data_IF_087233575184
#
_entry.id   IF_087233575184
#
_cell.length_a   1.000
_cell.length_b   1.000
_cell.length_c   1.000
_cell.angle_alpha   90.00
_cell.angle_beta   90.00
_cell.angle_gamma   90.00
#
_symmetry.space_group_name_H-M   'P 1'
#
loop_
_entity.id
_entity.type
_entity.pdbx_description
1 polymer ?
#
# COMPACT_ATOMS: atom_id res chain seq x y z
N UNK A 1 30.67 -3.87 -16.24
CA UNK A 1 28.94 -3.58 -17.44
C UNK A 1 29.48 -1.82 -16.97
N UNK A 2 29.59 -1.48 -18.19
CA UNK A 2 29.83 0.29 -18.06
C UNK A 2 28.67 1.29 -17.52
N UNK A 3 28.86 1.91 -16.57
CA UNK A 3 28.07 2.74 -15.69
C UNK A 3 28.17 3.97 -16.32
N UNK A 4 27.68 4.93 -16.87
CA UNK A 4 27.35 6.12 -17.21
C UNK A 4 27.33 7.03 -15.94
N UNK A 5 26.48 6.83 -15.32
CA UNK A 5 26.98 7.61 -13.68
C UNK A 5 27.68 7.68 -12.86
N UNK A 6 28.60 6.54 -13.13
CA UNK A 6 29.83 6.40 -12.09
C UNK A 6 31.18 6.57 -12.94
N UNK A 7 30.60 7.01 -13.72
CA UNK A 7 32.00 6.64 -15.21
C UNK A 7 33.14 5.59 -15.70
N UNK A 8 32.73 4.88 -14.70
CA UNK A 8 33.74 3.19 -15.09
C UNK A 8 32.56 2.08 -15.01
N UNK A 9 33.42 0.92 -15.36
CA UNK A 9 32.98 -0.67 -15.23
C UNK A 9 32.85 -0.52 -14.06
N UNK A 10 31.51 -1.11 -13.36
CA UNK A 10 31.48 -1.80 -12.69
C UNK A 10 30.98 -3.42 -12.72
N UNK A 11 31.23 -4.19 -11.54
CA UNK A 11 30.75 -5.89 -11.62
C UNK A 11 29.20 -5.63 -11.19
N UNK A 12 28.45 -4.76 -10.71
CA UNK A 12 27.39 -5.06 -10.47
C UNK A 12 26.89 -3.43 -11.03
N UNK A 13 25.48 -3.79 -11.36
CA UNK A 13 24.57 -2.15 -11.58
C UNK A 13 23.93 -1.68 -10.45
N UNK A 14 24.17 -0.19 -10.24
CA UNK A 14 23.54 0.35 -8.58
C UNK A 14 21.79 0.02 -8.92
N UNK A 15 21.34 0.12 -7.72
CA UNK A 15 19.57 0.11 -7.26
C UNK A 15 19.12 1.06 -8.52
N UNK A 16 17.81 0.69 -9.62
CA UNK A 16 17.44 1.56 -10.49
C UNK A 16 17.86 0.96 -11.37
N UNK A 17 19.20 0.31 -11.36
CA UNK A 17 19.66 -0.21 -12.92
C UNK A 17 20.04 -1.74 -12.52
N UNK A 18 19.71 -2.44 -14.19
CA UNK A 18 19.86 -3.80 -14.27
C UNK A 18 21.43 -4.05 -15.63
N UNK A 19 21.55 -5.02 -15.63
CA UNK A 19 22.75 -5.14 -15.94
C UNK A 19 22.31 -5.86 -17.28
N UNK A 20 22.81 -5.20 -18.51
CA UNK A 20 22.33 -4.95 -20.25
C UNK A 20 23.73 -5.81 -20.43
N UNK A 21 23.63 -7.24 -20.53
CA UNK A 21 24.51 -8.49 -21.10
C UNK A 21 24.71 -7.47 -22.90
N UNK A 22 23.78 -7.33 -23.40
CA UNK A 22 23.99 -7.43 -24.66
C UNK A 22 24.51 -5.86 -25.03
N UNK A 23 24.39 -5.01 -24.64
CA UNK A 23 24.95 -3.45 -25.05
C UNK A 23 26.50 -3.73 -23.87
N UNK A 24 26.58 -4.67 -22.54
CA UNK A 24 27.19 -4.46 -21.76
C UNK A 24 27.33 -3.59 -20.66
N UNK A 25 26.21 -2.73 -20.68
CA UNK A 25 25.95 -1.42 -19.97
C UNK A 25 24.99 -1.71 -19.18
N UNK A 26 24.79 -0.74 -17.80
CA UNK A 26 24.12 -0.88 -16.67
C UNK A 26 22.77 -0.03 -17.65
N UNK A 27 21.70 0.06 -17.54
CA UNK A 27 20.14 0.42 -18.12
C UNK A 27 19.35 0.56 -17.00
N UNK A 28 18.76 1.79 -17.47
CA UNK A 28 17.87 2.38 -16.24
C UNK A 28 16.42 1.56 -16.08
N UNK A 29 16.16 1.29 -14.81
CA UNK A 29 14.73 0.44 -14.98
C UNK A 29 13.91 1.55 -14.95
N UNK A 30 12.15 0.82 -15.38
CA UNK A 30 11.21 1.52 -15.85
C UNK A 30 11.03 2.51 -14.54
N UNK A 31 10.18 3.70 -14.35
CA UNK A 31 9.92 4.76 -13.78
C UNK A 31 9.51 3.60 -12.87
N UNK A 32 9.41 3.80 -11.35
CA UNK A 32 8.63 3.21 -10.10
C UNK A 32 9.04 1.98 -9.90
N UNK A 33 10.17 0.93 -10.40
CA UNK A 33 11.19 0.37 -10.33
C UNK A 33 12.48 0.48 -9.46
N UNK A 34 12.63 -0.34 -8.40
CA UNK A 34 13.89 -0.47 -7.69
C UNK A 34 14.78 -1.45 -8.09
N UNK A 35 14.17 -2.52 -8.67
CA UNK A 35 15.33 -3.34 -9.15
C UNK A 35 14.40 -4.43 -10.19
N UNK A 36 14.80 -4.14 -11.30
CA UNK A 36 14.51 -5.11 -12.66
C UNK A 36 15.14 -6.14 -13.14
N UNK A 37 14.89 -7.17 -14.17
CA UNK A 37 15.71 -7.91 -14.68
C UNK A 37 15.52 -7.19 -16.00
N UNK A 38 14.84 -6.64 -16.49
CA UNK A 38 14.86 -6.18 -18.11
C UNK A 38 13.70 -4.65 -17.93
N UNK A 39 13.59 -4.15 -18.79
CA UNK A 39 12.74 -2.99 -19.45
C UNK A 39 11.49 -3.32 -18.45
N UNK A 40 10.97 -4.30 -18.83
CA UNK A 40 9.44 -4.35 -18.30
C UNK A 40 9.50 -5.82 -17.47
N UNK A 41 10.00 -6.04 -17.10
CA UNK A 41 10.56 -6.63 -15.54
C UNK A 41 10.85 -6.38 -14.72
N UNK A 42 10.00 -5.70 -13.92
CA UNK A 42 10.02 -5.11 -12.48
C UNK A 42 10.08 -6.32 -11.05
N UNK A 43 11.00 -6.61 -10.34
CA UNK A 43 11.50 -7.48 -9.34
C UNK A 43 11.01 -6.74 -8.11
N UNK A 44 11.39 -5.52 -7.58
CA UNK A 44 11.11 -4.75 -6.60
C UNK A 44 10.77 -3.44 -6.47
N UNK A 45 9.44 -2.97 -6.01
CA UNK A 45 9.18 -1.80 -6.10
C UNK A 45 9.84 -0.66 -5.00
N UNK A 46 10.17 0.62 -4.79
CA UNK A 46 10.19 1.39 -4.01
C UNK A 46 9.59 1.22 -2.70
N UNK A 47 9.84 1.75 -1.76
CA UNK A 47 9.57 1.87 0.17
C UNK A 47 8.37 2.50 -0.16
N UNK A 48 7.45 2.14 0.93
CA UNK A 48 6.51 2.98 0.76
C UNK A 48 6.48 4.44 1.22
N UNK A 49 6.03 5.62 0.59
CA UNK A 49 5.95 6.57 1.65
C UNK A 49 5.06 6.89 2.34
N UNK A 50 5.01 8.29 2.86
CA UNK A 50 3.99 8.57 3.99
C UNK A 50 2.54 7.96 3.69
N UNK A 51 2.39 8.66 2.42
CA UNK A 51 0.73 8.36 2.01
C UNK A 51 0.49 7.19 0.85
N UNK A 52 1.50 6.92 0.31
CA UNK A 52 1.79 5.94 -1.14
C UNK A 52 1.95 4.65 -0.95
N UNK A 53 1.52 3.13 -1.01
CA UNK A 53 2.38 2.56 -1.36
C UNK A 53 2.55 1.25 -2.60
N UNK A 54 3.96 1.16 -3.05
CA UNK A 54 3.75 0.66 -4.31
C UNK A 54 3.47 -0.54 -4.30
N UNK A 55 3.31 -1.65 -5.08
CA UNK A 55 2.55 -3.05 -4.88
C UNK A 55 3.10 -3.65 -6.39
N UNK A 56 3.64 -4.51 -6.41
CA UNK A 56 4.22 -5.15 -7.91
C UNK A 56 3.15 -6.02 -8.69
N UNK A 57 2.79 -5.44 -9.51
CA UNK A 57 1.85 -5.87 -10.31
C UNK A 57 2.67 -7.25 -10.72
N UNK A 58 2.33 -8.35 -10.74
CA UNK A 58 3.19 -9.42 -11.57
C UNK A 58 2.91 -10.07 -13.01
N UNK A 59 1.50 -9.03 -13.45
CA UNK A 59 0.95 -9.54 -14.85
C UNK A 59 1.48 -8.77 -15.88
N UNK A 60 1.75 -7.44 -15.36
CA UNK A 60 2.32 -6.34 -15.68
C UNK A 60 4.26 -5.89 -16.03
N UNK A 61 4.37 -6.90 -14.42
CA UNK A 61 6.14 -6.72 -13.99
C UNK A 61 6.24 -5.16 -13.87
N UNK A 62 4.95 -4.37 -13.57
CA UNK A 62 5.10 -2.81 -12.72
C UNK A 62 4.59 -2.77 -11.94
N UNK A 63 5.00 -1.69 -10.98
CA UNK A 63 4.73 -1.27 -9.49
C UNK A 63 3.38 -0.23 -9.81
N UNK A 64 2.15 -0.75 -8.91
CA UNK A 64 0.85 -0.08 -8.97
C UNK A 64 0.91 1.10 -7.69
N UNK A 65 0.82 2.16 -7.61
CA UNK A 65 0.69 2.75 -6.77
C UNK A 65 -0.98 2.65 -6.04
N UNK A 66 -0.78 2.19 -4.23
CA UNK A 66 -1.90 2.18 -4.08
C UNK A 66 -2.02 3.36 -2.73
N UNK A 67 -2.66 4.25 -2.32
CA UNK A 67 -3.43 5.14 -1.40
C UNK A 67 -3.33 4.12 0.14
N UNK A 68 -2.61 4.45 1.15
CA UNK A 68 -2.56 4.29 2.28
C UNK A 68 -3.65 4.54 2.76
N UNK A 69 -5.12 3.75 3.07
CA UNK A 69 -6.12 3.81 3.71
C UNK A 69 -6.14 4.76 4.73
N UNK A 70 -7.30 5.45 5.38
CA UNK A 70 -7.24 6.32 6.20
C UNK A 70 -6.84 5.33 7.78
N UNK A 71 -7.57 4.25 7.87
CA UNK A 71 -7.22 3.36 8.86
C UNK A 71 -5.88 2.85 8.92
N UNK A 72 -4.95 2.53 7.71
CA UNK A 72 -3.58 1.83 7.99
C UNK A 72 -2.41 3.52 8.07
N UNK A 73 -3.25 4.35 7.69
CA UNK A 73 -2.28 5.73 8.28
C UNK A 73 -2.29 5.74 9.59
N UNK A 74 -3.45 6.02 10.41
CA UNK A 74 -3.83 6.63 11.67
C UNK A 74 -5.09 5.39 12.21
N UNK A 75 -4.25 4.17 12.98
CA UNK A 75 -4.91 3.24 13.07
C UNK A 75 -5.57 3.11 14.53
N UNK A 76 -4.78 3.79 15.30
CA UNK A 76 -5.16 4.83 16.47
C UNK A 76 -6.41 5.52 16.40
N UNK A 77 -6.75 6.23 15.70
CA UNK A 77 -8.03 6.84 15.53
C UNK A 77 -9.27 5.92 14.41
N UNK A 78 -9.10 5.12 13.76
CA UNK A 78 -9.66 4.45 13.39
C UNK A 78 -10.73 3.06 14.00
N UNK A 79 -9.79 2.48 15.13
CA UNK A 79 -10.09 1.93 16.47
C UNK A 79 -10.91 2.72 17.07
N UNK A 80 -10.72 3.74 17.71
CA UNK A 80 -11.49 5.08 18.62
C UNK A 80 -12.68 5.21 17.60
N UNK A 81 -13.20 5.41 16.43
CA UNK A 81 -14.04 5.76 15.40
C UNK A 81 -15.45 4.49 15.47
N UNK A 82 -14.35 3.25 15.23
CA UNK A 82 -15.09 2.07 15.21
C UNK A 82 -15.74 1.84 16.38
N UNK A 83 -14.66 1.79 17.50
CA UNK A 83 -15.53 1.64 19.07
C UNK A 83 -16.51 2.49 19.83
N UNK A 84 -16.28 3.99 19.45
CA UNK A 84 -17.66 4.76 19.68
C UNK A 84 -18.79 4.60 18.84
N UNK A 85 -18.30 4.23 17.34
CA UNK A 85 -19.85 4.00 16.70
C UNK A 85 -20.67 2.62 16.87
N UNK A 86 -19.73 1.85 17.99
CA UNK A 86 -20.59 0.45 18.29
C UNK A 86 -21.51 0.86 19.40
N UNK A 87 -20.34 1.50 20.30
CA UNK A 87 -21.05 1.89 21.82
C UNK A 87 -22.48 2.26 21.46
N UNK A 88 -22.36 3.55 20.54
CA UNK A 88 -23.71 4.39 20.33
C UNK A 88 -25.28 3.58 19.45
N UNK A 89 -24.59 2.48 18.75
CA UNK A 89 -25.24 1.06 18.41
C UNK A 89 -26.05 0.97 19.33
N UNK A 90 -25.35 0.11 20.23
CA UNK A 90 -25.65 -0.56 21.41
C UNK A 90 -26.61 -0.12 22.17
N UNK A 91 -25.82 1.24 22.55
CA UNK A 91 -27.23 2.13 23.56
C UNK A 91 -28.31 2.16 22.31
N UNK A 92 -28.53 2.77 21.20
CA UNK A 92 -29.51 3.02 20.84
C UNK A 92 -30.81 1.85 20.88
N UNK A 93 -30.25 0.47 19.91
CA UNK A 93 -30.17 -0.72 20.38
C UNK A 93 -31.14 -1.18 21.43
N UNK A 94 -30.60 -0.81 22.61
CA UNK A 94 -30.57 -1.44 24.04
C UNK A 94 -32.29 -0.05 24.36
N UNK A 95 -31.96 1.47 24.31
CA UNK A 95 -33.22 2.64 24.31
C UNK A 95 -34.31 1.83 23.40
N UNK A 96 -34.41 1.83 22.25
CA UNK A 96 -35.29 1.19 21.52
C UNK A 96 -35.86 -0.44 21.70
N UNK A 97 -34.92 -1.29 22.28
CA UNK A 97 -35.87 -2.37 23.08
C UNK A 97 -36.74 -2.11 24.22
N UNK A 98 -36.02 -1.27 25.01
CA UNK A 98 -36.51 -0.70 26.15
C UNK A 98 -37.88 -0.19 25.71
N UNK A 99 -37.68 0.83 24.91
CA UNK A 99 -39.23 1.38 24.65
C UNK A 99 -40.19 1.01 24.31
N UNK A 100 -40.17 -0.38 23.52
CA UNK A 100 -40.74 -1.30 23.06
C UNK A 100 -41.77 -2.19 23.99
N UNK A 101 -40.86 -2.51 24.91
CA UNK A 101 -41.16 -3.17 26.10
C UNK A 101 -41.94 -2.24 27.45
N UNK A 102 -41.50 -0.94 27.28
CA UNK A 102 -42.64 -0.17 28.03
C UNK A 102 -43.98 0.00 27.35
N UNK A 103 -44.24 0.17 25.94
CA UNK A 103 -45.19 0.02 25.56
C UNK A 103 -46.27 -0.62 25.55
N UNK A 104 -45.32 -1.83 25.55
CA UNK A 104 -46.38 -3.93 25.73
C UNK A 104 -46.87 -3.39 26.70
N UNK A 105 -46.19 -3.15 27.84
CA UNK A 105 -46.33 -3.21 29.14
C UNK A 105 -48.00 -2.50 29.78
N UNK A 106 -47.76 -1.80 29.33
CA UNK A 106 -49.10 -0.11 29.45
C UNK A 106 -50.29 -0.30 28.86
N UNK A 107 -50.20 -1.89 27.92
CA UNK A 107 -51.00 -2.06 26.69
C UNK A 107 -52.22 -3.47 27.37
N UNK A 108 -51.20 -3.68 28.23
CA UNK A 108 -51.91 -4.90 28.97
C UNK A 108 -52.25 -4.80 30.63
#
# INVERSE_FOLDING_TARGET
LFDARAGHCVSFCDLGFWADQEARRCKRCAERCLSCQSLHSCLRCPGPDGERKYVLDNNKGSCIVRERRLWERHPEHAAALALSAGSVCVFLCGACAFCLQREERRSA
#
